data_IF_487240711154
#
_entry.id   IF_487240711154
#
_cell.length_a   1.000
_cell.length_b   1.000
_cell.length_c   1.000
_cell.angle_alpha   90.00
_cell.angle_beta   90.00
_cell.angle_gamma   90.00
#
_symmetry.space_group_name_H-M   'P 1'
#
loop_
_entity.id
_entity.type
_entity.pdbx_description
1 polymer ?
#
# COMPACT_ATOMS: atom_id res chain seq x y z
N UNK A 1 42.68 14.03 15.97
CA UNK A 1 43.14 13.40 14.87
C UNK A 1 43.24 11.78 14.83
N UNK A 2 42.12 10.67 14.52
CA UNK A 2 42.34 9.49 13.96
C UNK A 2 41.04 8.70 13.89
N UNK A 3 40.79 8.67 12.88
CA UNK A 3 39.94 7.73 12.22
C UNK A 3 39.77 5.99 12.94
N UNK A 4 38.73 5.45 13.41
CA UNK A 4 38.94 4.34 13.69
C UNK A 4 37.47 3.83 13.49
N UNK A 5 37.59 3.45 12.36
CA UNK A 5 35.90 2.26 11.38
C UNK A 5 35.29 1.75 12.30
N UNK A 6 33.67 2.04 12.40
CA UNK A 6 32.73 1.12 12.47
C UNK A 6 32.63 -0.20 12.36
N UNK A 7 33.62 -0.68 11.12
CA UNK A 7 33.11 -2.06 10.46
C UNK A 7 33.45 -3.38 11.86
N UNK A 8 34.17 -3.08 13.13
CA UNK A 8 34.66 -3.79 14.22
C UNK A 8 33.26 -4.51 14.82
N UNK A 9 32.04 -3.53 14.74
CA UNK A 9 31.65 -3.97 15.77
C UNK A 9 30.19 -4.73 15.32
N UNK A 10 30.36 -5.68 14.21
CA UNK A 10 29.48 -6.51 13.35
C UNK A 10 30.04 -8.06 13.52
N UNK A 11 31.13 -8.59 14.32
CA UNK A 11 31.57 -9.93 14.18
C UNK A 11 31.68 -10.42 15.78
N UNK A 12 31.01 -9.99 16.30
CA UNK A 12 31.35 -10.35 17.94
C UNK A 12 29.68 -11.38 17.86
N UNK A 13 28.47 -11.56 17.23
CA UNK A 13 27.11 -12.25 17.30
C UNK A 13 27.27 -13.85 16.81
N UNK A 14 28.68 -14.29 15.97
CA UNK A 14 28.24 -15.53 15.26
C UNK A 14 29.46 -16.68 15.84
N UNK A 15 29.49 -16.16 16.77
CA UNK A 15 30.43 -17.83 17.67
C UNK A 15 30.73 -17.17 18.99
N UNK A 16 29.57 -18.27 19.74
CA UNK A 16 29.63 -18.56 21.26
C UNK A 16 28.43 -17.75 22.37
N UNK A 17 27.56 -17.98 22.96
CA UNK A 17 27.78 -19.74 23.88
C UNK A 17 26.34 -19.14 24.70
N UNK A 18 26.18 -20.72 24.66
CA UNK A 18 24.84 -21.15 25.72
C UNK A 18 25.29 -20.38 27.42
N UNK A 19 24.02 -19.71 27.52
CA UNK A 19 23.77 -19.61 29.41
C UNK A 19 22.40 -20.03 29.64
N UNK A 20 22.04 -20.75 30.71
CA UNK A 20 20.65 -21.53 30.93
C UNK A 20 19.66 -20.31 31.76
N UNK A 21 19.14 -19.89 31.71
CA UNK A 21 17.74 -19.68 32.70
C UNK A 21 18.18 -18.22 34.06
N UNK A 22 16.48 -18.26 34.72
CA UNK A 22 15.03 -18.77 34.43
C UNK A 22 14.71 -17.36 34.70
N UNK A 23 13.02 -17.40 35.32
CA UNK A 23 11.75 -17.50 34.72
C UNK A 23 11.20 -15.85 34.67
N UNK A 24 10.11 -15.67 33.48
CA UNK A 24 9.39 -14.20 33.78
C UNK A 24 8.20 -15.02 33.63
N UNK A 25 6.94 -15.07 34.21
CA UNK A 25 6.03 -14.64 34.35
C UNK A 25 5.08 -14.36 32.91
N UNK A 26 4.14 -15.15 32.63
CA UNK A 26 2.54 -15.12 31.41
C UNK A 26 2.38 -14.03 32.64
N UNK A 27 2.09 -12.87 31.47
CA UNK A 27 0.51 -12.70 31.28
C UNK A 27 0.42 -10.92 31.03
N UNK A 28 -0.87 -10.69 30.30
CA UNK A 28 -1.66 -9.58 29.70
C UNK A 28 -0.72 -9.03 28.47
N UNK A 29 -1.12 -8.83 27.37
CA UNK A 29 -1.87 -7.93 26.76
C UNK A 29 -1.28 -6.94 25.00
N UNK A 30 -0.68 -7.62 24.81
CA UNK A 30 -0.17 -7.06 23.59
C UNK A 30 -1.52 -7.63 21.71
N UNK A 31 -2.40 -7.08 22.66
CA UNK A 31 -3.96 -6.85 21.87
C UNK A 31 -3.60 -5.52 21.13
N UNK A 32 -3.77 -4.82 19.98
CA UNK A 32 -3.73 -3.49 19.37
C UNK A 32 -2.98 -2.81 18.32
N UNK A 33 -1.53 -3.95 18.60
CA UNK A 33 -1.08 -3.02 17.39
C UNK A 33 -0.95 -4.43 16.19
N UNK A 34 -1.25 -3.70 15.07
CA UNK A 34 -1.00 -4.33 13.66
C UNK A 34 0.44 -4.94 13.94
N UNK A 35 0.97 -6.33 13.40
CA UNK A 35 1.97 -7.30 13.15
C UNK A 35 2.98 -6.67 12.91
N UNK A 36 2.74 -5.13 11.71
CA UNK A 36 3.28 -4.49 11.16
C UNK A 36 4.27 -3.51 11.96
N UNK A 37 3.76 -2.90 12.86
CA UNK A 37 4.07 -1.53 14.17
C UNK A 37 4.91 -2.54 14.59
N UNK A 38 4.76 -3.75 15.44
CA UNK A 38 5.65 -4.34 16.33
C UNK A 38 6.73 -4.71 15.34
N UNK A 39 7.02 -5.00 14.27
CA UNK A 39 7.90 -5.60 13.57
C UNK A 39 9.05 -4.25 12.96
N UNK A 40 8.20 -2.95 13.01
CA UNK A 40 9.13 -1.54 12.18
C UNK A 40 9.48 -1.48 14.00
N UNK A 41 8.69 -1.10 15.28
CA UNK A 41 9.29 -0.81 16.49
C UNK A 41 10.50 -2.01 16.92
N UNK A 42 10.18 -3.28 16.44
CA UNK A 42 11.47 -4.11 16.57
C UNK A 42 12.98 -4.19 15.44
N UNK A 43 12.81 -3.56 14.86
CA UNK A 43 14.01 -3.24 13.75
C UNK A 43 14.21 -1.82 14.03
N UNK A 44 13.87 -1.11 14.60
CA UNK A 44 14.16 0.73 14.86
C UNK A 44 14.44 0.42 16.54
N UNK A 45 14.27 -0.13 17.25
CA UNK A 45 14.50 -0.41 18.76
C UNK A 45 13.65 0.90 19.50
N UNK A 46 12.38 1.02 19.34
CA UNK A 46 11.34 1.54 19.48
C UNK A 46 10.54 0.68 20.14
N UNK A 47 10.13 1.48 22.24
CA UNK A 47 9.44 0.68 22.76
C UNK A 47 7.53 1.45 22.66
N UNK A 48 7.16 0.86 22.12
CA UNK A 48 5.68 1.04 21.50
C UNK A 48 5.09 1.52 23.22
N UNK A 49 4.01 2.62 23.51
CA UNK A 49 3.72 2.90 24.44
C UNK A 49 2.23 2.19 25.12
N UNK A 50 1.79 1.70 26.07
CA UNK A 50 0.75 1.37 26.35
C UNK A 50 -0.32 1.88 25.99
N UNK A 51 -1.15 1.81 25.06
CA UNK A 51 -2.84 2.84 24.92
C UNK A 51 -3.60 3.25 26.13
N UNK A 52 -4.34 4.14 26.41
CA UNK A 52 -5.12 4.09 27.13
C UNK A 52 -6.51 3.36 26.70
N UNK A 53 -6.98 2.35 28.00
CA UNK A 53 -8.03 1.50 27.76
C UNK A 53 -9.30 2.13 27.80
N UNK A 54 -9.87 2.10 26.90
CA UNK A 54 -11.54 2.84 26.92
C UNK A 54 -12.66 1.70 27.52
N UNK A 55 -13.21 2.03 28.49
CA UNK A 55 -13.92 0.86 29.07
C UNK A 55 -15.14 0.63 27.85
N UNK A 56 -15.76 -0.35 27.59
CA UNK A 56 -16.49 -0.69 27.13
C UNK A 56 -17.95 -0.39 27.32
N UNK A 57 -18.44 0.85 27.00
CA UNK A 57 -19.81 1.10 26.92
C UNK A 57 -20.73 0.02 26.33
N UNK A 58 -21.52 -0.80 26.52
CA UNK A 58 -22.62 -1.94 25.75
C UNK A 58 -23.68 -0.61 25.12
N UNK A 59 -23.43 -0.89 23.89
CA UNK A 59 -25.02 -0.19 23.04
C UNK A 59 -25.42 -1.51 22.61
N UNK A 60 -26.95 -1.30 22.76
CA UNK A 60 -28.00 -2.39 22.27
C UNK A 60 -27.72 -2.68 20.75
N UNK A 61 -27.30 -4.11 20.22
CA UNK A 61 -27.61 -4.33 18.61
C UNK A 61 -28.52 -4.24 18.31
N UNK A 62 -28.28 -3.01 17.82
CA UNK A 62 -29.99 -2.77 16.33
C UNK A 62 -28.93 -3.76 15.22
N UNK A 63 -29.95 -4.60 15.11
CA UNK A 63 -29.97 -5.05 13.33
C UNK A 63 -29.82 -4.14 12.33
N UNK A 64 -28.78 -4.25 11.46
CA UNK A 64 -28.67 -3.58 10.32
C UNK A 64 -29.42 -4.73 9.08
N UNK A 65 -30.45 -4.98 7.99
CA UNK A 65 -30.53 -5.52 7.50
C UNK A 65 -30.02 -4.60 6.18
N UNK A 66 -28.67 -5.25 5.47
CA UNK A 66 -28.44 -5.57 4.05
C UNK A 66 -27.11 -5.96 4.47
N UNK A 67 -26.83 -7.16 4.30
CA UNK A 67 -25.44 -7.73 3.72
C UNK A 67 -25.92 -7.57 1.79
N UNK A 68 -25.08 -6.45 1.73
CA UNK A 68 -24.79 -6.62 0.00
C UNK A 68 -24.08 -7.32 -0.20
N UNK A 69 -24.23 -8.33 -1.14
CA UNK A 69 -23.93 -9.53 -1.71
C UNK A 69 -22.55 -8.83 -2.72
N UNK A 70 -20.90 -9.09 -1.82
CA UNK A 70 -20.02 -9.17 -2.35
C UNK A 70 -20.48 -9.88 -3.93
N UNK A 71 -20.08 -9.58 -5.03
CA UNK A 71 -20.47 -10.06 -6.67
C UNK A 71 -19.15 -10.94 -6.30
N UNK A 72 -19.17 -11.94 -7.25
CA UNK A 72 -17.78 -12.68 -7.44
C UNK A 72 -17.25 -12.02 -8.33
N UNK A 73 -15.95 -11.62 -6.95
CA UNK A 73 -14.54 -11.26 -7.31
C UNK A 73 -13.32 -11.90 -8.48
N UNK A 74 -13.71 -11.55 -9.69
CA UNK A 74 -12.62 -12.73 -10.77
C UNK A 74 -11.84 -12.92 -9.99
N UNK A 75 -10.55 -13.71 -10.81
CA UNK A 75 -9.91 -14.57 -10.34
C UNK A 75 -8.58 -13.86 -10.09
N UNK A 76 -7.79 -13.37 -9.24
CA UNK A 76 -6.66 -12.31 -9.32
C UNK A 76 -7.28 -11.27 -8.59
N UNK A 77 -8.56 -10.71 -8.15
CA UNK A 77 -8.86 -9.67 -7.73
C UNK A 77 -8.88 -10.11 -6.34
N UNK A 78 -9.15 -8.76 -5.47
CA UNK A 78 -9.33 -9.24 -3.98
C UNK A 78 -9.99 -7.42 -3.80
N UNK A 79 -10.96 -7.65 -2.40
CA UNK A 79 -11.82 -6.36 -2.09
C UNK A 79 -10.32 -5.86 -1.08
N UNK A 80 -10.49 -4.35 -0.73
CA UNK A 80 -9.95 -3.42 -0.02
C UNK A 80 -10.99 -2.97 0.57
N UNK A 81 -10.59 -2.66 2.17
CA UNK A 81 -11.14 -2.08 2.99
C UNK A 81 -12.02 -1.34 3.03
N UNK A 82 -13.49 -0.40 2.74
CA UNK A 82 -13.67 0.41 2.50
C UNK A 82 -13.24 1.77 3.47
N UNK A 83 -13.04 3.06 2.85
CA UNK A 83 -13.09 3.98 3.93
C UNK A 83 -13.83 4.69 5.17
N UNK A 84 -13.54 4.39 6.13
CA UNK A 84 -14.70 4.67 6.99
C UNK A 84 -15.47 6.47 7.20
N UNK A 85 -17.04 6.45 6.93
CA UNK A 85 -17.28 7.89 7.18
C UNK A 85 -17.13 8.44 8.08
N UNK A 86 -16.58 9.83 7.75
CA UNK A 86 -15.68 10.70 9.33
C UNK A 86 -16.40 10.69 10.57
N UNK A 87 -15.57 10.33 11.37
CA UNK A 87 -16.01 10.90 12.72
C UNK A 87 -14.98 9.62 13.28
N UNK A 88 -14.24 8.63 12.90
CA UNK A 88 -12.99 7.79 13.68
C UNK A 88 -11.85 8.63 13.20
N UNK A 89 -11.35 9.71 12.22
CA UNK A 89 -10.24 9.86 12.21
C UNK A 89 -9.45 10.95 12.62
N UNK A 90 -9.22 10.83 13.93
CA UNK A 90 -8.36 12.59 14.35
C UNK A 90 -7.05 12.67 13.51
N UNK A 91 -6.92 12.78 12.32
CA UNK A 91 -5.76 13.28 11.88
C UNK A 91 -5.34 14.72 12.29
N UNK A 92 -4.08 15.00 12.91
CA UNK A 92 -3.09 16.15 12.94
C UNK A 92 -2.61 16.71 11.80
N UNK A 93 -3.17 16.84 11.11
CA UNK A 93 -2.75 18.13 10.17
C UNK A 93 -1.45 17.82 9.31
N UNK A 94 -0.97 16.65 9.25
CA UNK A 94 -0.19 16.20 8.32
C UNK A 94 -0.76 15.04 7.54
N UNK A 95 0.40 14.62 6.30
CA UNK A 95 0.03 13.73 5.37
C UNK A 95 0.12 12.67 6.13
N UNK A 96 -1.20 11.48 5.81
CA UNK A 96 -1.62 10.79 7.04
C UNK A 96 -1.89 9.41 6.38
N UNK A 97 -1.69 8.10 7.14
CA UNK A 97 -2.18 6.73 6.44
C UNK A 97 -3.73 6.74 6.70
N UNK A 98 -4.52 6.59 6.28
CA UNK A 98 -5.85 6.92 6.88
C UNK A 98 -5.96 5.28 6.87
N UNK A 99 -5.87 4.62 5.93
CA UNK A 99 -6.32 3.43 5.82
C UNK A 99 -5.16 2.10 5.00
N UNK A 100 -4.71 1.28 5.71
CA UNK A 100 -3.69 0.07 5.43
C UNK A 100 -4.36 -1.15 5.12
N UNK A 101 -4.05 -1.95 3.79
CA UNK A 101 -4.47 -3.13 3.62
C UNK A 101 -3.14 -3.61 3.06
N UNK A 102 -3.21 -4.93 2.88
CA UNK A 102 -2.21 -5.99 2.04
C UNK A 102 -3.47 -7.26 1.21
N UNK A 103 -2.41 -7.50 0.32
CA UNK A 103 -2.70 -8.28 -0.39
C UNK A 103 -2.76 -9.88 0.09
N UNK A 104 -3.60 -10.59 -0.22
CA UNK A 104 -3.49 -12.13 0.32
C UNK A 104 -3.04 -13.11 0.49
N UNK A 105 -1.58 -12.92 -0.35
CA UNK A 105 -0.22 -13.46 -0.46
C UNK A 105 0.76 -12.56 0.73
N UNK A 106 0.01 -12.02 1.04
CA UNK A 106 1.15 -10.54 1.99
C UNK A 106 2.13 -9.57 1.43
N UNK A 107 2.03 -9.92 0.00
CA UNK A 107 3.44 -9.46 -0.85
C UNK A 107 3.14 -7.71 -0.77
N UNK A 108 1.81 -7.37 -1.21
CA UNK A 108 1.55 -6.14 -1.59
C UNK A 108 0.87 -5.42 -0.63
N UNK A 109 1.18 -3.99 -0.26
CA UNK A 109 0.63 -3.31 0.37
C UNK A 109 0.04 -2.26 0.04
N UNK A 110 -1.38 -1.83 0.51
CA UNK A 110 -1.92 -0.49 -0.59
C UNK A 110 -2.50 0.55 1.06
N UNK A 111 -1.62 1.31 1.08
CA UNK A 111 -1.28 2.43 1.55
C UNK A 111 -2.18 3.49 1.14
N UNK A 112 -3.48 4.04 1.90
CA UNK A 112 -4.99 4.80 1.64
C UNK A 112 -3.52 6.25 2.21
N UNK A 113 -3.75 7.32 1.56
CA UNK A 113 -3.06 8.66 2.09
C UNK A 113 -4.15 9.61 2.00
N UNK A 114 -4.28 10.52 2.74
CA UNK A 114 -4.50 11.93 2.72
C UNK A 114 -4.13 12.86 3.07
N UNK A 115 -3.83 13.45 2.15
CA UNK A 115 -2.57 14.72 1.91
C UNK A 115 -2.89 16.01 3.14
N UNK A 116 -1.56 16.68 3.33
CA UNK A 116 -1.83 17.80 4.79
C UNK A 116 -2.56 18.75 3.93
N UNK A 117 -4.13 19.46 4.53
CA UNK A 117 -4.56 20.73 4.03
C UNK A 117 -5.81 20.07 3.23
N UNK A 118 -6.27 21.12 2.33
CA UNK A 118 -7.20 21.37 1.71
C UNK A 118 -7.33 20.79 0.55
N UNK A 119 -6.59 19.63 0.10
CA UNK A 119 -6.76 18.70 -1.27
C UNK A 119 -7.82 17.65 -1.04
N UNK A 120 -9.14 17.83 -1.26
CA UNK A 120 -9.76 16.42 -1.43
C UNK A 120 -10.02 15.39 -1.50
N UNK A 121 -8.17 15.30 -1.89
CA UNK A 121 -8.03 13.94 -2.87
C UNK A 121 -7.26 13.09 -2.35
N UNK A 122 -7.79 11.80 -2.31
CA UNK A 122 -6.88 10.73 -1.85
C UNK A 122 -5.60 10.29 -2.91
N UNK A 123 -4.48 9.66 -2.16
CA UNK A 123 -3.57 8.95 -2.78
C UNK A 123 -3.40 7.73 -2.29
N UNK A 124 -3.09 6.94 -3.08
CA UNK A 124 -2.40 5.70 -3.20
C UNK A 124 -0.92 5.36 -2.76
N UNK A 125 -0.95 4.91 -2.07
CA UNK A 125 0.85 4.34 -2.04
C UNK A 125 0.89 2.64 -2.15
N UNK A 126 1.20 2.26 -3.56
CA UNK A 126 1.20 1.09 -3.32
C UNK A 126 2.65 0.27 -3.15
N UNK A 127 3.14 -0.62 -2.49
CA UNK A 127 4.67 -0.74 -1.62
C UNK A 127 4.21 -2.59 -1.86
N UNK A 128 5.10 -2.69 -2.87
CA UNK A 128 5.42 -4.47 -3.35
C UNK A 128 6.59 -4.89 -2.67
N UNK A 129 6.89 -6.55 -1.76
CA UNK A 129 7.74 -7.07 -1.01
C UNK A 129 8.46 -7.71 -1.94
N UNK A 130 9.46 -7.63 -2.40
CA UNK A 130 10.63 -8.88 -3.36
C UNK A 130 9.85 -8.43 -4.71
N UNK A 131 9.81 -7.03 -4.83
CA UNK A 131 9.96 -7.11 -6.44
C UNK A 131 11.04 -6.64 -7.33
N UNK A 132 11.45 -7.45 -7.15
CA UNK A 132 12.89 -7.51 -7.97
C UNK A 132 12.50 -7.24 -9.33
N UNK A 133 13.77 -7.09 -9.99
CA UNK A 133 14.18 -6.26 -11.43
C UNK A 133 14.16 -6.82 -12.72
N UNK A 134 12.65 -7.56 -12.55
CA UNK A 134 12.67 -9.03 -13.30
C UNK A 134 12.80 -8.50 -14.80
N UNK A 135 12.25 -9.03 -16.19
CA UNK A 135 12.73 -8.68 -17.43
C UNK A 135 11.68 -7.70 -17.71
N UNK A 136 10.50 -7.74 -17.31
CA UNK A 136 9.14 -7.17 -17.33
C UNK A 136 8.70 -6.66 -16.27
N UNK A 137 8.21 -5.18 -16.62
CA UNK A 137 7.68 -4.51 -15.14
C UNK A 137 6.43 -5.27 -14.88
N UNK A 138 6.12 -5.24 -13.62
CA UNK A 138 5.01 -5.60 -12.66
C UNK A 138 4.05 -4.31 -12.81
N UNK A 139 2.76 -4.69 -12.82
CA UNK A 139 1.86 -3.81 -12.68
C UNK A 139 0.94 -4.56 -11.97
N UNK A 140 0.07 -4.01 -10.86
CA UNK A 140 -1.48 -3.68 -10.14
C UNK A 140 -2.53 -2.70 -10.49
N UNK A 141 -3.48 -3.63 -10.20
CA UNK A 141 -4.83 -2.69 -11.14
C UNK A 141 -5.71 -2.24 -9.94
N UNK A 142 -6.21 -1.17 -9.79
CA UNK A 142 -7.00 -0.45 -8.66
C UNK A 142 -8.39 -0.30 -9.24
N UNK A 143 -9.42 -0.58 -8.85
CA UNK A 143 -10.99 -0.35 -9.50
C UNK A 143 -11.63 0.48 -8.25
N UNK A 144 -12.36 1.46 -7.96
CA UNK A 144 -13.43 1.96 -7.68
C UNK A 144 -14.13 2.53 -8.21
N UNK A 145 -15.83 2.75 -7.80
CA UNK A 145 -16.86 3.28 -8.27
C UNK A 145 -17.22 4.49 -6.96
N UNK A 146 -16.61 6.18 -7.04
CA UNK A 146 -17.15 6.62 -6.70
C UNK A 146 -18.83 7.08 -6.26
N UNK A 147 -19.28 8.34 -5.85
CA UNK A 147 -20.58 8.13 -5.93
C UNK A 147 -21.54 9.04 -7.00
N UNK A 148 -20.25 9.23 -8.00
CA UNK A 148 -21.20 9.47 -9.23
C UNK A 148 -21.25 8.28 -10.07
N UNK A 149 -20.75 6.80 -9.51
CA UNK A 149 -21.80 5.76 -9.73
C UNK A 149 -20.61 5.20 -11.58
N UNK A 150 -19.90 6.19 -11.68
CA UNK A 150 -18.90 5.81 -13.05
C UNK A 150 -17.18 5.27 -12.27
N UNK A 151 -17.20 3.40 -12.82
CA UNK A 151 -15.79 2.67 -12.27
C UNK A 151 -15.04 3.26 -13.02
N UNK A 152 -14.08 3.62 -11.93
CA UNK A 152 -12.68 4.15 -12.34
C UNK A 152 -11.37 3.13 -12.43
N UNK A 153 -11.07 2.70 -13.32
CA UNK A 153 -10.08 1.63 -13.33
C UNK A 153 -8.37 2.43 -13.52
N UNK A 154 -7.54 1.87 -12.56
CA UNK A 154 -6.14 2.67 -12.44
C UNK A 154 -4.94 1.22 -12.76
N UNK A 155 -4.20 1.76 -13.76
CA UNK A 155 -3.18 0.83 -13.88
C UNK A 155 -2.00 1.07 -12.80
N UNK A 156 -1.56 0.76 -11.95
CA UNK A 156 -0.18 0.81 -11.24
C UNK A 156 0.68 0.54 -11.66
N UNK A 157 2.10 0.76 -11.81
CA UNK A 157 3.14 0.33 -12.53
C UNK A 157 4.28 -0.20 -10.99
N UNK A 158 4.66 -1.13 -11.16
CA UNK A 158 5.14 -1.68 -9.81
C UNK A 158 6.71 -0.63 -9.91
N UNK A 159 7.17 0.37 -9.21
CA UNK A 159 8.35 0.76 -9.01
C UNK A 159 9.44 -0.39 -8.25
N UNK A 160 10.20 -0.52 -9.20
CA UNK A 160 11.53 -1.76 -8.67
C UNK A 160 12.83 -1.07 -7.85
N UNK A 161 12.34 -1.46 -6.65
CA UNK A 161 13.42 -0.63 -5.75
C UNK A 161 14.76 -1.25 -5.92
N UNK A 162 15.72 -0.44 -6.66
CA UNK A 162 17.02 -0.45 -6.64
C UNK A 162 17.61 -0.78 -5.02
N UNK A 163 17.24 0.40 -3.57
CA UNK A 163 17.39 0.71 -2.36
C UNK A 163 16.23 0.92 -1.94
N UNK A 164 15.82 0.34 -0.96
CA UNK A 164 14.67 0.67 0.23
C UNK A 164 13.19 -0.61 -0.78
N UNK A 165 12.42 0.09 -0.17
CA UNK A 165 10.92 -0.52 -0.96
C UNK A 165 10.15 -0.17 -2.01
N UNK A 166 10.29 -1.16 -2.75
CA UNK A 166 9.56 -0.53 -4.28
C UNK A 166 8.52 0.11 -3.83
N UNK A 167 8.03 1.17 -4.14
CA UNK A 167 6.48 2.20 -3.66
C UNK A 167 6.36 2.57 -4.80
N UNK A 168 5.09 2.81 -5.46
CA UNK A 168 4.42 3.58 -6.66
C UNK A 168 3.42 4.41 -5.98
N UNK A 169 3.03 5.35 -6.55
CA UNK A 169 2.21 6.79 -5.50
C UNK A 169 1.80 7.15 -6.76
N UNK A 170 0.22 6.87 -6.40
CA UNK A 170 -0.69 7.76 -7.77
C UNK A 170 -1.92 8.27 -6.88
N UNK A 171 -3.00 8.97 -7.56
CA UNK A 171 -4.00 9.80 -7.50
C UNK A 171 -5.22 8.88 -7.43
N UNK A 172 -5.88 9.08 -6.45
CA UNK A 172 -7.39 8.43 -6.47
C UNK A 172 -8.67 9.35 -6.63
N UNK A 173 -8.73 10.56 -7.98
CA UNK A 173 -9.70 11.44 -8.71
C UNK A 173 -11.45 10.70 -7.59
N UNK A 174 -11.68 11.32 -7.00
CA UNK A 174 -13.08 11.10 -6.97
C UNK A 174 -13.29 10.49 -5.56
N UNK A 175 -12.12 9.61 -5.74
CA UNK A 175 -12.26 8.70 -4.29
C UNK A 175 -12.74 9.34 -2.61
N UNK A 176 -13.65 8.47 -2.07
CA UNK A 176 -13.84 8.66 -0.76
C UNK A 176 -14.15 7.87 0.51
N UNK A 177 -15.07 8.47 1.62
CA UNK A 177 -15.80 7.86 2.17
C UNK A 177 -16.70 6.75 1.93
N UNK A 178 -16.75 5.44 1.85
CA UNK A 178 -18.23 4.83 1.53
C UNK A 178 -17.98 4.05 0.36
N UNK A 179 -16.67 4.38 -0.30
CA UNK A 179 -16.27 4.07 -1.46
C UNK A 179 -16.09 2.06 -2.32
N UNK A 180 -16.54 1.81 -2.51
CA UNK A 180 -16.31 0.49 -2.49
C UNK A 180 -14.72 0.23 -3.70
N UNK A 181 -14.29 -0.26 -3.09
CA UNK A 181 -12.59 -0.46 -4.28
C UNK A 181 -11.96 -1.87 -4.36
N UNK A 182 -11.10 -2.27 -4.98
CA UNK A 182 -10.83 -4.09 -5.08
C UNK A 182 -9.62 -3.63 -5.70
N UNK A 183 -8.14 -4.31 -5.66
CA UNK A 183 -7.16 -4.37 -6.45
C UNK A 183 -6.61 -5.94 -6.49
N UNK A 184 -6.33 -5.58 -8.04
CA UNK A 184 -4.84 -7.09 -8.08
C UNK A 184 -3.48 -7.03 -7.27
N UNK A 185 -2.87 -8.60 -7.34
CA UNK A 185 -1.39 -8.14 -6.84
C UNK A 185 -0.94 -7.84 -8.61
N UNK A 186 0.42 -7.60 -7.77
CA UNK A 186 1.43 -7.10 -9.29
C UNK A 186 1.65 -8.19 -10.12
N UNK A 187 1.35 -8.30 -11.51
CA UNK A 187 1.47 -9.55 -12.28
C UNK A 187 2.30 -8.92 -13.59
N UNK A 188 3.17 -9.16 -14.31
CA UNK A 188 4.15 -8.92 -15.39
C UNK A 188 3.46 -8.35 -16.16
N UNK A 189 3.11 -7.36 -17.06
CA UNK A 189 2.99 -6.45 -18.06
C UNK A 189 2.66 -7.60 -19.46
N UNK A 190 1.49 -8.10 -19.63
CA UNK A 190 1.50 -9.01 -21.07
C UNK A 190 2.09 -8.19 -22.55
N UNK A 191 2.10 -8.61 -23.17
CA UNK A 191 3.14 -8.28 -24.18
C UNK A 191 1.74 -7.56 -25.24
N UNK A 192 1.03 -8.13 -25.10
CA UNK A 192 -0.44 -7.79 -26.08
C UNK A 192 -1.51 -7.14 -25.06
N UNK A 193 -1.34 -6.25 -23.99
CA UNK A 193 -2.23 -5.21 -23.15
C UNK A 193 -3.08 -4.76 -23.97
N UNK A 194 -4.43 -5.15 -23.88
CA UNK A 194 -5.42 -4.59 -24.47
C UNK A 194 -6.05 -3.61 -24.05
N UNK A 195 -5.42 -2.53 -22.99
CA UNK A 195 -5.60 -1.55 -22.17
C UNK A 195 -6.56 -0.50 -22.79
N UNK A 196 -7.84 0.05 -22.57
CA UNK A 196 -8.62 1.56 -23.36
C UNK A 196 -7.43 2.77 -22.84
N UNK A 197 -7.25 3.23 -24.47
CA UNK A 197 -5.83 4.11 -23.85
C UNK A 197 -6.75 5.52 -23.54
N UNK A 198 -7.57 5.56 -23.10
CA UNK A 198 -8.35 6.97 -21.31
C UNK A 198 -7.67 6.07 -20.45
N UNK A 199 -7.71 5.12 -20.51
CA UNK A 199 -7.47 4.64 -18.60
C UNK A 199 -5.81 4.19 -18.38
N UNK A 200 -5.36 4.11 -19.60
CA UNK A 200 -3.87 4.40 -19.63
C UNK A 200 -3.35 6.03 -19.40
N UNK A 201 -3.97 6.91 -20.38
CA UNK A 201 -3.72 8.35 -19.93
C UNK A 201 -3.94 8.81 -18.29
N UNK A 202 -4.86 8.33 -17.58
CA UNK A 202 -5.69 8.25 -16.29
C UNK A 202 -4.41 8.22 -15.81
N UNK A 203 -4.38 6.90 -15.51
CA UNK A 203 -3.54 5.91 -14.80
C UNK A 203 -2.09 6.76 -14.73
N UNK A 204 -1.66 7.24 -16.25
CA UNK A 204 -0.24 7.87 -16.08
C UNK A 204 -0.02 9.23 -15.40
N UNK A 205 -1.42 10.06 -15.67
CA UNK A 205 -1.66 11.51 -15.46
C UNK A 205 -2.21 10.93 -13.95
N UNK A 206 -2.13 9.99 -13.04
CA UNK A 206 -2.45 9.72 -12.17
C UNK A 206 -1.22 10.08 -10.99
N UNK A 207 -0.28 9.36 -11.79
CA UNK A 207 1.27 9.16 -10.91
C UNK A 207 1.54 10.75 -10.18
N UNK A 208 2.11 10.48 -9.24
CA UNK A 208 1.92 11.41 -8.07
C UNK A 208 3.86 12.03 -7.96
N UNK A 209 4.65 10.59 -8.26
CA UNK A 209 5.87 10.91 -8.27
C UNK A 209 6.98 10.99 -8.93
N UNK A 210 8.03 11.41 -9.67
CA UNK A 210 8.97 10.74 -10.72
C UNK A 210 9.17 9.21 -10.84
N UNK A 211 9.46 8.99 -9.85
CA UNK A 211 9.80 7.23 -9.29
C UNK A 211 8.57 6.35 -10.36
N UNK A 212 7.25 7.00 -10.16
CA UNK A 212 6.01 6.35 -10.81
C UNK A 212 6.10 6.46 -12.20
N UNK A 213 6.43 7.92 -11.89
CA UNK A 213 6.65 8.54 -14.16
C UNK A 213 7.53 7.00 -14.51
N UNK A 214 8.68 7.10 -14.17
CA UNK A 214 9.99 6.35 -14.21
C UNK A 214 9.08 4.40 -14.80
N UNK A 215 8.63 4.10 -13.78
CA UNK A 215 7.90 2.98 -13.86
C UNK A 215 7.14 3.02 -15.02
N UNK A 216 6.51 4.02 -14.97
CA UNK A 216 5.81 3.84 -17.10
C UNK A 216 6.62 4.12 -18.06
N UNK A 217 7.79 4.80 -17.89
CA UNK A 217 8.79 4.60 -18.88
C UNK A 217 8.97 3.16 -19.04
N UNK A 218 9.00 2.33 -18.15
CA UNK A 218 9.42 0.89 -18.43
C UNK A 218 8.15 0.11 -19.27
N UNK A 219 7.35 -0.09 -18.34
CA UNK A 219 5.78 -0.64 -19.10
C UNK A 219 5.91 0.25 -20.17
N UNK A 220 6.16 1.23 -20.80
CA UNK A 220 6.05 1.51 -22.53
C UNK A 220 7.34 0.70 -23.38
N UNK A 221 8.21 0.55 -22.74
CA UNK A 221 9.04 -0.69 -23.55
C UNK A 221 8.83 -2.14 -23.52
N UNK A 222 7.57 -2.69 -23.11
CA UNK A 222 7.26 -4.06 -22.69
C UNK A 222 5.62 -3.96 -23.67
N UNK A 223 5.00 -3.07 -24.00
CA UNK A 223 4.05 -3.22 -24.59
C UNK A 223 3.88 -2.39 -26.81
N UNK A 224 3.11 -2.69 -26.83
CA UNK A 224 2.59 -2.45 -28.65
C UNK A 224 3.44 -1.02 -29.29
N UNK A 225 3.32 -0.88 -30.17
CA UNK A 225 3.71 0.20 -30.38
C UNK A 225 2.69 1.41 -30.20
N UNK A 226 1.51 1.14 -30.59
CA UNK A 226 0.54 1.99 -30.69
C UNK A 226 0.12 2.30 -28.87
N UNK A 227 0.10 1.37 -28.14
CA UNK A 227 0.34 1.76 -26.56
C UNK A 227 1.32 2.85 -26.14
N UNK A 228 2.44 2.25 -26.85
CA UNK A 228 3.90 3.35 -26.20
C UNK A 228 3.60 4.59 -26.85
N UNK A 229 3.05 4.84 -27.71
CA UNK A 229 2.09 6.37 -28.17
C UNK A 229 1.48 7.09 -27.37
N UNK A 230 0.63 6.34 -26.76
CA UNK A 230 -0.29 6.93 -26.07
C UNK A 230 0.20 6.80 -24.33
N UNK A 231 1.30 6.60 -24.06
CA UNK A 231 1.73 6.47 -22.81
C UNK A 231 3.11 7.20 -23.07
N UNK A 232 3.70 7.51 -23.90
CA UNK A 232 4.80 8.59 -24.18
C UNK A 232 3.79 10.06 -24.93
N UNK A 233 2.68 10.11 -25.02
CA UNK A 233 1.56 11.15 -24.97
C UNK A 233 1.20 11.52 -23.78
N UNK A 234 1.25 10.90 -22.77
CA UNK A 234 0.64 10.99 -21.27
C UNK A 234 1.64 11.45 -19.97
N UNK A 235 2.78 11.41 -21.10
CA UNK A 235 4.51 11.32 -20.19
C UNK A 235 4.84 12.73 -20.83
N UNK A 236 4.84 13.42 -21.48
CA UNK A 236 5.30 14.30 -21.39
C UNK A 236 4.11 16.22 -20.77
#
# INVERSE_FOLDING_TARGET
MSRGSVARRSWASFTGGRHTSPPRTAERGRAGYALWQRAWASFTGIVLPPRPIHVRFSAPRQAFPHRMQAGPVARGWFPLPPLPAAGALTASGSDAVVLEATSPDGLTAFLLRHPAGNTSEYSLELVVRGADDGDRPLLATVTYTPPDGHEHTLLVPVVAGRIGLAASYVRLRGFGPGVMWAATGPAPVPADADWAPATVVDSVGAALNETTRDAWRRVRDCVSEGMRDVIDGALR
#
